data_IF_170850789203
#
_entry.id   IF_170850789203
#
_cell.length_a   1.000
_cell.length_b   1.000
_cell.length_c   1.000
_cell.angle_alpha   90.00
_cell.angle_beta   90.00
_cell.angle_gamma   90.00
#
_symmetry.space_group_name_H-M   'P 1'
#
loop_
_entity.id
_entity.type
_entity.pdbx_description
1 polymer ?
#
# COMPACT_ATOMS: atom_id res chain seq x y z
N UNK A 1 10.26 22.81 13.43
CA UNK A 1 9.12 23.22 13.64
C UNK A 1 9.20 22.76 14.98
N UNK A 2 8.23 23.72 15.82
CA UNK A 2 8.03 23.25 16.92
C UNK A 2 7.42 22.12 17.95
N UNK A 3 8.57 21.71 18.69
CA UNK A 3 8.09 19.95 18.70
C UNK A 3 7.16 19.79 19.78
N UNK A 4 6.42 20.67 20.03
CA UNK A 4 5.00 21.37 21.01
C UNK A 4 3.89 20.62 20.42
N UNK A 5 4.02 20.74 18.99
CA UNK A 5 3.12 21.08 17.90
C UNK A 5 3.02 19.81 16.96
N UNK A 6 3.96 18.85 17.36
CA UNK A 6 4.18 17.39 16.63
C UNK A 6 2.62 16.56 17.02
N UNK A 7 2.25 16.54 18.22
CA UNK A 7 1.58 15.46 19.25
C UNK A 7 -0.08 16.10 18.98
N UNK A 8 -0.60 17.28 18.58
CA UNK A 8 -1.56 18.08 17.95
C UNK A 8 -1.64 17.65 16.84
N UNK A 9 -0.91 17.32 15.99
CA UNK A 9 -1.05 17.27 14.25
C UNK A 9 -1.23 15.83 13.85
N UNK A 10 -0.28 15.08 14.67
CA UNK A 10 -0.07 13.48 14.75
C UNK A 10 -1.78 13.19 15.02
N UNK A 11 -2.38 13.52 16.15
CA UNK A 11 -3.61 13.63 16.60
C UNK A 11 -5.02 13.64 16.07
N UNK A 12 -4.49 14.63 14.96
CA UNK A 12 -5.84 15.57 14.24
C UNK A 12 -6.00 14.55 13.08
N UNK A 13 -4.18 13.68 12.50
CA UNK A 13 -4.35 12.86 11.49
C UNK A 13 -5.14 11.65 11.62
N UNK A 14 -4.36 10.96 12.82
CA UNK A 14 -5.55 9.60 13.22
C UNK A 14 -6.67 9.44 13.27
N UNK A 15 -6.90 11.06 13.79
CA UNK A 15 -8.97 10.91 14.13
C UNK A 15 -9.43 11.46 12.58
N UNK A 16 -8.74 11.13 11.69
CA UNK A 16 -8.84 12.22 10.24
C UNK A 16 -9.57 13.44 10.17
N UNK A 17 -9.31 14.50 11.05
CA UNK A 17 -9.67 15.99 11.52
C UNK A 17 -9.39 16.62 10.26
N UNK A 18 -7.95 15.98 9.72
CA UNK A 18 -7.21 16.81 8.91
C UNK A 18 -6.55 15.51 7.94
N UNK A 19 -6.61 15.71 6.40
CA UNK A 19 -5.30 15.12 5.79
C UNK A 19 -4.26 15.57 5.73
N UNK A 20 -2.86 14.60 5.99
CA UNK A 20 -1.75 14.98 5.39
C UNK A 20 -1.02 15.46 3.98
N UNK A 21 -0.50 16.37 4.20
CA UNK A 21 0.00 16.23 2.30
C UNK A 21 1.35 15.44 2.19
N UNK A 22 1.18 15.15 0.72
CA UNK A 22 2.23 14.07 0.33
C UNK A 22 3.37 14.27 1.17
N UNK A 23 3.82 15.55 0.90
CA UNK A 23 5.41 15.32 1.47
C UNK A 23 5.52 14.91 3.04
N UNK A 24 4.43 15.48 3.76
CA UNK A 24 3.64 15.00 4.95
C UNK A 24 3.97 13.36 5.57
N UNK A 25 2.91 12.93 4.02
CA UNK A 25 3.01 11.09 4.41
C UNK A 25 4.20 10.62 3.70
N UNK A 26 4.99 11.16 2.93
CA UNK A 26 6.15 10.29 2.58
C UNK A 26 7.23 10.53 3.45
N UNK A 27 7.35 12.05 4.18
CA UNK A 27 8.34 11.79 5.80
C UNK A 27 8.09 10.89 6.60
N UNK A 28 6.76 10.78 6.77
CA UNK A 28 5.86 9.73 7.81
C UNK A 28 6.36 7.83 7.17
N UNK A 29 5.99 7.86 6.15
CA UNK A 29 6.63 6.11 4.97
C UNK A 29 8.33 6.11 5.18
N UNK A 30 8.91 7.21 5.22
CA UNK A 30 10.39 6.98 5.63
C UNK A 30 10.64 7.00 7.07
N UNK A 31 10.25 7.34 7.79
CA UNK A 31 10.15 7.04 9.16
C UNK A 31 9.83 5.70 9.93
N UNK A 32 8.45 5.62 9.44
CA UNK A 32 7.96 4.26 9.72
C UNK A 32 8.70 2.74 8.47
N UNK A 33 9.42 3.12 7.39
CA UNK A 33 9.94 1.81 6.59
C UNK A 33 9.05 1.20 6.06
N UNK A 34 7.99 2.21 5.68
CA UNK A 34 6.73 1.34 4.72
C UNK A 34 6.76 2.58 3.39
N UNK A 35 6.03 2.31 2.44
CA UNK A 35 6.22 2.51 1.45
C UNK A 35 4.94 3.57 1.17
N UNK A 36 4.76 5.02 0.49
CA UNK A 36 3.88 5.68 0.55
C UNK A 36 2.54 5.22 0.32
N UNK A 37 2.32 4.14 -1.07
CA UNK A 37 0.95 3.62 -1.35
C UNK A 37 0.75 2.46 0.31
N UNK A 38 0.99 2.37 1.17
CA UNK A 38 0.56 2.20 2.43
C UNK A 38 -0.49 2.76 2.85
N UNK A 39 -0.38 3.88 3.12
CA UNK A 39 -1.50 4.93 3.66
C UNK A 39 -2.52 4.93 2.81
N UNK A 40 -3.01 4.29 1.56
CA UNK A 40 -4.00 4.27 1.20
C UNK A 40 -4.59 3.26 0.69
N UNK A 41 -4.09 2.07 1.83
CA UNK A 41 -4.65 0.71 1.20
C UNK A 41 -5.74 0.45 1.97
N UNK A 42 -7.04 0.19 1.81
CA UNK A 42 -8.37 0.30 1.86
C UNK A 42 -8.61 -1.50 3.03
N UNK A 43 -7.56 -2.28 3.03
CA UNK A 43 -7.17 -3.69 3.60
C UNK A 43 -6.29 -4.01 3.63
N UNK A 44 -6.28 -5.42 4.85
CA UNK A 44 -5.04 -5.53 5.37
C UNK A 44 -3.69 -6.52 4.15
N UNK A 45 -4.41 -6.95 2.93
CA UNK A 45 -4.13 -7.94 2.21
C UNK A 45 -2.99 -6.88 0.98
N UNK A 46 -4.07 -5.79 0.98
CA UNK A 46 -3.37 -4.65 0.19
C UNK A 46 -2.20 -4.34 0.95
N UNK A 47 -2.06 -3.90 2.25
CA UNK A 47 -1.31 -2.93 2.67
C UNK A 47 -0.34 -3.99 3.20
N UNK A 48 -0.50 -5.27 3.28
CA UNK A 48 0.82 -6.12 3.54
C UNK A 48 1.89 -6.52 2.31
N UNK A 49 1.07 -6.39 0.66
CA UNK A 49 1.31 -6.86 -0.65
C UNK A 49 2.26 -5.04 -1.01
N UNK A 50 1.84 -3.90 -0.49
CA UNK A 50 2.85 -2.55 -0.51
C UNK A 50 3.48 -2.90 0.63
N UNK A 51 4.14 -3.26 1.39
CA UNK A 51 5.24 -3.47 2.25
C UNK A 51 5.79 -4.51 1.75
N UNK A 52 5.58 -5.75 0.92
CA UNK A 52 6.08 -7.01 1.07
C UNK A 52 7.00 -6.31 -0.55
N UNK A 53 6.08 -5.83 -1.57
CA UNK A 53 6.66 -5.18 -2.44
C UNK A 53 8.08 -4.27 -2.34
N UNK A 54 7.69 -3.55 -1.89
CA UNK A 54 8.98 -2.70 -1.17
C UNK A 54 10.20 -3.10 -0.35
N UNK A 55 9.80 -4.08 -0.04
CA UNK A 55 11.32 -5.15 0.56
C UNK A 55 11.84 -5.98 -1.13
N UNK A 56 11.14 -6.07 -1.55
CA UNK A 56 11.22 -7.32 -3.00
C UNK A 56 12.63 -6.58 -3.94
N UNK A 57 13.57 -6.80 -4.69
CA UNK A 57 14.26 -6.66 -5.56
C UNK A 57 13.59 -6.86 -6.64
N UNK A 58 13.62 -5.79 -7.51
CA UNK A 58 13.28 -5.24 -9.13
C UNK A 58 13.36 -6.63 -9.48
N UNK A 59 13.93 -7.54 -9.84
CA UNK A 59 13.68 -9.11 -9.94
C UNK A 59 12.20 -9.82 -9.46
N UNK A 60 12.24 -9.86 -8.08
CA UNK A 60 11.22 -10.42 -7.46
C UNK A 60 10.13 -9.66 -7.55
N UNK A 61 10.33 -8.69 -7.76
CA UNK A 61 8.86 -7.77 -8.14
C UNK A 61 8.33 -8.10 -9.47
N UNK A 62 9.22 -8.23 -10.28
CA UNK A 62 8.53 -8.21 -11.92
C UNK A 62 8.19 -10.07 -11.49
N UNK A 63 8.74 -10.94 -10.95
CA UNK A 63 8.14 -12.35 -11.36
C UNK A 63 6.65 -12.08 -9.95
N UNK A 64 6.30 -11.51 -9.22
CA UNK A 64 5.25 -11.37 -8.55
C UNK A 64 4.10 -10.81 -9.59
N UNK A 65 4.51 -9.97 -9.94
CA UNK A 65 3.64 -9.24 -11.76
C UNK A 65 3.43 -10.06 -12.22
N UNK A 66 4.30 -11.01 -12.69
CA UNK A 66 4.00 -12.00 -13.74
C UNK A 66 3.18 -12.97 -13.20
N UNK A 67 3.29 -13.57 -12.16
CA UNK A 67 1.94 -14.31 -11.34
C UNK A 67 0.91 -13.91 -10.85
N UNK A 68 0.74 -12.31 -10.86
CA UNK A 68 -0.80 -11.98 -10.08
C UNK A 68 -1.55 -11.98 -11.88
N UNK A 69 -0.49 -11.42 -13.15
CA UNK A 69 -1.49 -11.38 -14.27
C UNK A 69 -1.69 -12.60 -14.88
N UNK A 70 -1.02 -13.67 -14.51
CA UNK A 70 -1.53 -15.36 -14.98
C UNK A 70 -2.72 -15.66 -13.78
N UNK A 71 -2.97 -15.21 -12.76
CA UNK A 71 -4.15 -15.83 -11.83
C UNK A 71 -4.92 -14.84 -12.56
N UNK A 72 -4.86 -13.85 -12.82
CA UNK A 72 -6.06 -13.18 -13.58
C UNK A 72 -6.68 -13.88 -14.64
N UNK A 73 -5.44 -14.48 -15.81
CA UNK A 73 -5.73 -14.84 -16.93
C UNK A 73 -7.01 -15.89 -16.41
N UNK A 74 -6.33 -16.86 -15.34
CA UNK A 74 -6.56 -18.33 -15.45
C UNK A 74 -8.30 -17.98 -14.97
N UNK A 75 -8.68 -16.92 -14.18
CA UNK A 75 -10.08 -16.97 -13.76
C UNK A 75 -10.57 -16.37 -14.53
N UNK A 76 -10.10 -15.84 -15.67
CA UNK A 76 -11.33 -15.76 -16.94
C UNK A 76 -11.88 -16.57 -17.51
N UNK A 77 -10.85 -17.86 -17.74
CA UNK A 77 -10.98 -19.20 -18.66
C UNK A 77 -12.16 -20.12 -17.67
N UNK A 78 -11.74 -19.88 -16.72
CA UNK A 78 -13.25 -20.73 -15.68
C UNK A 78 -14.78 -20.92 -15.59
N UNK A 79 -14.49 -19.33 -15.97
CA UNK A 79 -15.87 -18.46 -15.58
C UNK A 79 -16.45 -19.13 -17.36
N UNK A 80 -16.16 -19.73 -18.45
CA UNK A 80 -16.82 -19.92 -19.38
C UNK A 80 -17.01 -21.45 -19.23
N UNK A 81 -16.26 -22.23 -18.37
CA UNK A 81 -16.48 -23.81 -18.77
C UNK A 81 -18.17 -24.29 -17.54
N UNK A 82 -18.26 -23.07 -16.50
CA UNK A 82 -19.18 -23.32 -15.73
C UNK A 82 -20.75 -22.99 -16.22
N UNK A 83 -20.91 -22.38 -17.54
CA UNK A 83 -21.76 -22.06 -18.36
C UNK A 83 -22.35 -22.80 -19.87
N UNK A 84 -21.99 -24.11 -19.46
CA UNK A 84 -22.33 -25.16 -20.38
C UNK A 84 -23.07 -26.23 -19.57
#
# INVERSE_FOLDING_TARGET
MDESSASPRMNQYEKGKHTPDIGTLKALADELGVPLSYFFCEDEISAELAMNLNKLSETDKQKVLEMTARLIDESSEDSSSKAR
#
